data_IF_058595183461
#
_entry.id   IF_058595183461
#
_cell.length_a   1.000
_cell.length_b   1.000
_cell.length_c   1.000
_cell.angle_alpha   90.00
_cell.angle_beta   90.00
_cell.angle_gamma   90.00
#
_symmetry.space_group_name_H-M   'P 1'
#
loop_
_entity.id
_entity.type
_entity.pdbx_description
1 polymer ?
#
# COMPACT_ATOMS: atom_id res chain seq x y z
N UNK A 1 15.11 25.14 7.74
CA UNK A 1 15.00 24.48 6.19
C UNK A 1 13.95 23.25 7.01
N UNK A 2 13.09 22.65 6.21
CA UNK A 2 12.45 21.75 6.37
C UNK A 2 13.28 20.86 6.48
N UNK A 3 13.08 20.15 7.63
CA UNK A 3 13.50 18.70 7.25
C UNK A 3 13.24 17.31 6.20
N UNK A 4 13.91 17.19 6.08
CA UNK A 4 13.42 15.84 4.77
C UNK A 4 12.66 14.63 5.38
N UNK A 5 11.76 14.07 5.10
CA UNK A 5 11.07 13.38 5.55
C UNK A 5 11.03 12.25 5.39
N UNK A 6 11.62 11.14 5.97
CA UNK A 6 11.76 9.60 6.11
C UNK A 6 10.08 9.14 5.04
N UNK A 7 10.58 8.58 4.33
CA UNK A 7 9.32 7.69 3.89
C UNK A 7 9.31 5.90 4.46
N UNK A 8 8.09 5.76 5.35
CA UNK A 8 7.73 4.71 6.11
C UNK A 8 6.75 3.86 5.18
N UNK A 9 7.36 2.65 4.58
CA UNK A 9 7.02 1.67 3.57
C UNK A 9 5.76 0.80 4.06
N UNK A 10 4.61 0.27 3.50
CA UNK A 10 4.00 -0.76 3.78
C UNK A 10 3.35 -0.83 2.77
N UNK A 11 3.66 -2.49 2.83
CA UNK A 11 3.01 -3.46 1.47
C UNK A 11 1.71 -3.91 1.94
N UNK A 12 1.34 -4.57 0.37
CA UNK A 12 0.14 -5.01 0.53
C UNK A 12 -0.05 -6.45 1.01
N UNK A 13 -1.09 -7.12 0.85
CA UNK A 13 -1.43 -8.24 1.06
C UNK A 13 -0.57 -9.44 0.10
N UNK A 14 -0.18 -10.83 0.63
CA UNK A 14 0.78 -11.10 -0.33
C UNK A 14 1.95 -10.92 -0.45
N UNK A 15 2.61 -9.82 -0.37
CA UNK A 15 4.12 -8.77 -0.68
C UNK A 15 4.35 -9.44 0.88
N UNK A 16 5.82 -8.55 1.10
CA UNK A 16 6.71 -8.48 1.64
C UNK A 16 7.53 -7.00 1.50
N UNK A 17 8.54 -6.37 2.53
CA UNK A 17 9.20 -5.21 2.65
C UNK A 17 9.95 -5.61 1.09
N UNK A 18 10.70 -6.74 0.46
CA UNK A 18 10.93 -6.89 -0.31
C UNK A 18 10.56 -6.31 -1.63
N UNK A 19 9.36 -6.02 -2.27
CA UNK A 19 8.29 -5.42 -2.90
C UNK A 19 8.97 -3.74 -3.39
N UNK A 20 9.77 -3.07 -1.84
CA UNK A 20 10.33 -2.03 -2.05
C UNK A 20 11.51 -2.03 -2.88
N UNK A 21 12.27 -3.26 -2.79
CA UNK A 21 13.47 -3.02 -3.71
C UNK A 21 14.17 -2.17 -4.45
N UNK A 22 13.03 -2.20 -5.75
CA UNK A 22 13.63 -1.08 -6.07
C UNK A 22 13.08 0.38 -6.39
N UNK A 23 12.57 0.53 -5.20
CA UNK A 23 11.70 1.88 -4.98
C UNK A 23 12.73 2.63 -3.97
N UNK A 24 12.98 1.96 -2.65
CA UNK A 24 14.46 2.26 -1.93
C UNK A 24 14.94 2.84 -2.76
N UNK A 25 16.14 2.45 -3.42
CA UNK A 25 17.40 3.34 -4.35
C UNK A 25 16.55 4.31 -4.92
N UNK A 26 15.71 4.14 -5.53
CA UNK A 26 15.24 5.52 -6.56
C UNK A 26 14.55 6.47 -5.48
N UNK A 27 14.63 6.78 -4.15
CA UNK A 27 14.40 7.49 -3.11
C UNK A 27 15.72 7.58 -2.60
N UNK A 28 16.23 7.14 -2.35
CA UNK A 28 17.85 7.46 -2.12
C UNK A 28 18.48 8.14 -3.19
N UNK A 29 18.96 8.20 -4.42
CA UNK A 29 19.05 8.83 -5.20
C UNK A 29 18.72 10.22 -5.12
N UNK A 30 17.45 10.63 -4.73
CA UNK A 30 16.70 11.71 -4.50
C UNK A 30 16.76 12.18 -3.04
N UNK A 31 18.07 11.77 -1.95
CA UNK A 31 17.69 12.42 -1.01
C UNK A 31 16.78 12.05 -0.17
N UNK A 32 15.50 11.03 -0.24
CA UNK A 32 14.96 10.65 0.79
C UNK A 32 15.84 9.65 0.76
N UNK A 33 15.59 9.30 3.01
CA UNK A 33 15.53 8.07 3.02
C UNK A 33 13.90 7.15 3.26
N UNK A 34 14.32 6.15 3.21
CA UNK A 34 12.88 4.71 3.64
C UNK A 34 13.14 3.75 4.60
N UNK A 35 12.35 3.79 5.31
CA UNK A 35 12.03 2.43 5.75
C UNK A 35 10.97 1.12 5.74
N UNK A 36 11.42 0.57 5.57
CA UNK A 36 10.10 -0.82 4.94
C UNK A 36 9.69 -1.66 6.39
N UNK A 37 8.60 -2.05 6.51
CA UNK A 37 7.74 -3.00 7.49
C UNK A 37 7.37 -4.06 6.98
N UNK A 38 7.91 -5.65 7.34
CA UNK A 38 7.49 -6.69 7.18
C UNK A 38 6.07 -6.75 8.36
N UNK A 39 4.76 -7.22 7.52
CA UNK A 39 3.69 -7.57 7.87
C UNK A 39 3.54 -8.77 9.18
N UNK A 40 3.21 -9.06 10.04
CA UNK A 40 2.67 -10.27 10.49
C UNK A 40 1.84 -10.99 10.36
N UNK A 41 0.87 -10.27 9.58
CA UNK A 41 -0.35 -11.01 8.74
C UNK A 41 -0.34 -11.24 7.33
N UNK A 42 1.20 -11.31 7.06
CA UNK A 42 2.18 -12.06 5.67
C UNK A 42 3.31 -12.82 6.35
N UNK A 43 3.07 -13.85 5.54
CA UNK A 43 4.37 -14.96 6.25
C UNK A 43 3.95 -16.59 5.10
N UNK A 44 5.39 -17.37 5.62
CA UNK A 44 5.42 -18.50 4.87
C UNK A 44 4.56 -19.58 5.82
N UNK A 45 4.39 -19.63 7.51
CA UNK A 45 3.76 -19.98 7.81
C UNK A 45 2.18 -20.10 8.34
N UNK A 46 1.24 -20.41 7.86
CA UNK A 46 -0.32 -19.49 8.36
C UNK A 46 -0.16 -19.79 9.73
N UNK A 47 0.05 -20.97 10.46
CA UNK A 47 -0.03 -21.05 11.91
C UNK A 47 0.38 -19.45 12.32
N UNK A 48 1.28 -18.78 12.35
CA UNK A 48 1.70 -17.42 12.95
C UNK A 48 1.27 -16.60 12.22
N UNK A 49 0.36 -16.36 11.43
CA UNK A 49 -0.06 -14.97 10.56
C UNK A 49 -0.97 -14.48 11.77
N UNK A 50 -0.75 -13.37 11.99
CA UNK A 50 -1.02 -12.22 12.76
C UNK A 50 -2.79 -12.01 11.98
N UNK A 51 -3.21 -10.58 12.91
CA UNK A 51 -4.19 -9.91 12.26
C UNK A 51 -3.84 -8.21 12.07
N UNK A 52 -4.78 -7.40 11.58
CA UNK A 52 -4.83 -6.09 11.11
C UNK A 52 -4.57 -5.55 12.67
N UNK A 53 -4.70 -5.86 13.49
CA UNK A 53 -4.52 -4.74 14.75
C UNK A 53 -3.14 -4.89 14.72
N UNK A 54 -2.31 -6.41 14.71
CA UNK A 54 -0.67 -6.57 15.03
C UNK A 54 -0.29 -5.73 14.07
N UNK A 55 -0.71 -5.97 12.84
CA UNK A 55 0.26 -5.33 11.70
C UNK A 55 0.07 -3.81 11.45
N UNK A 56 -1.22 -2.60 12.71
CA UNK A 56 -0.97 -1.42 12.49
C UNK A 56 -0.36 -1.07 14.07
N UNK A 57 -0.26 -2.39 14.94
CA UNK A 57 0.64 -2.25 15.63
C UNK A 57 1.99 -2.21 15.26
N UNK A 58 2.60 -2.81 14.59
CA UNK A 58 4.22 -3.16 13.60
C UNK A 58 4.03 -1.77 13.21
N UNK A 59 3.29 -1.07 12.33
CA UNK A 59 3.76 0.08 11.30
C UNK A 59 3.70 1.30 12.83
N UNK A 60 3.08 1.82 13.68
CA UNK A 60 2.60 2.61 14.82
C UNK A 60 4.36 3.12 15.83
N UNK A 61 4.68 1.44 15.85
CA UNK A 61 5.89 1.57 16.29
C UNK A 61 6.55 1.68 15.51
N UNK A 62 6.71 1.17 14.12
CA UNK A 62 7.95 1.68 13.38
C UNK A 62 7.97 3.32 13.00
N UNK A 63 6.94 3.79 12.53
CA UNK A 63 6.89 5.45 12.88
C UNK A 63 7.36 6.16 13.90
N UNK A 64 7.07 5.35 15.11
CA UNK A 64 7.81 6.64 16.39
C UNK A 64 8.72 5.75 16.96
N UNK A 65 9.95 5.21 15.65
CA UNK A 65 10.97 4.80 15.90
C UNK A 65 12.30 5.65 15.02
N UNK A 66 11.37 6.73 14.05
CA UNK A 66 11.98 7.63 12.96
C UNK A 66 11.98 8.72 14.11
N UNK A 67 13.54 9.28 13.94
CA UNK A 67 13.37 10.47 14.23
C UNK A 67 13.28 11.40 12.64
N UNK A 68 12.40 12.53 13.34
CA UNK A 68 12.34 13.35 12.33
C UNK A 68 10.78 13.56 11.39
N UNK A 69 10.70 14.20 10.92
CA UNK A 69 9.33 13.98 9.74
C UNK A 69 8.94 12.78 8.73
N UNK A 70 8.01 12.23 8.81
CA UNK A 70 7.22 10.83 8.58
C UNK A 70 6.51 11.06 7.39
N UNK A 71 6.66 10.44 6.28
CA UNK A 71 5.49 10.08 5.55
C UNK A 71 5.13 8.37 5.40
N UNK A 72 4.31 8.29 5.52
CA UNK A 72 3.73 6.63 5.34
C UNK A 72 3.04 6.56 4.19
N UNK A 73 3.26 5.34 3.76
CA UNK A 73 3.48 4.93 2.05
C UNK A 73 2.69 3.50 2.67
N UNK A 74 0.99 3.65 2.33
CA UNK A 74 0.21 1.98 2.51
C UNK A 74 -0.35 1.53 0.93
N UNK A 75 0.64 0.50 0.57
CA UNK A 75 -0.28 -0.19 -0.77
C UNK A 75 -0.83 -1.34 -0.48
N UNK A 76 -2.22 -1.25 -1.43
CA UNK A 76 -2.99 -2.06 -1.35
C UNK A 76 -3.87 -1.90 -0.08
N UNK A 77 -3.41 -3.50 0.80
CA UNK A 77 -4.03 -3.70 2.20
C UNK A 77 -3.36 -2.90 2.77
N UNK A 78 -1.83 -2.54 2.91
CA UNK A 78 -1.54 -1.44 3.75
C UNK A 78 -2.24 -0.35 4.00
N UNK A 79 -3.06 0.47 2.85
CA UNK A 79 -3.88 1.14 3.20
C UNK A 79 -4.85 0.95 4.28
N UNK A 80 -5.21 0.20 4.55
CA UNK A 80 -6.30 -0.16 5.27
C UNK A 80 -5.06 -0.41 7.07
N UNK A 81 -4.08 -0.91 6.78
CA UNK A 81 -3.24 -0.69 7.79
C UNK A 81 -2.71 0.70 8.44
N UNK A 82 -2.32 1.61 7.92
CA UNK A 82 -1.80 2.57 8.11
C UNK A 82 -3.29 3.60 8.38
N UNK A 83 -4.69 3.18 8.35
CA UNK A 83 -6.01 3.71 8.38
C UNK A 83 -6.01 3.54 10.11
N UNK A 84 -5.82 1.93 10.23
CA UNK A 84 -6.06 1.31 11.99
C UNK A 84 -4.77 2.00 12.39
N UNK A 85 -3.96 2.26 12.04
CA UNK A 85 -2.28 2.63 13.09
C UNK A 85 -2.83 3.96 13.77
N UNK A 86 -1.76 3.98 14.60
CA UNK A 86 -2.04 5.52 15.51
C UNK A 86 -0.30 5.90 15.22
N UNK A 87 -0.91 7.48 15.28
CA UNK A 87 0.46 8.05 14.52
C UNK A 87 1.04 9.21 16.12
N UNK A 88 2.48 9.60 16.03
CA UNK A 88 2.54 10.98 16.71
C UNK A 88 2.67 12.15 16.23
N UNK A 89 3.11 13.31 16.40
CA UNK A 89 3.16 14.58 15.70
C UNK A 89 4.26 14.39 14.67
N UNK A 90 5.14 13.74 14.22
CA UNK A 90 6.11 13.14 13.08
C UNK A 90 5.77 12.89 12.20
N UNK A 91 4.66 12.27 11.97
CA UNK A 91 3.83 11.39 10.76
C UNK A 91 2.89 12.86 10.13
N UNK A 92 3.92 13.29 9.24
CA UNK A 92 3.46 14.76 8.72
C UNK A 92 1.81 14.12 7.29
N UNK A 93 1.98 13.15 6.65
CA UNK A 93 0.70 12.56 6.06
C UNK A 93 0.53 11.30 5.81
N UNK A 94 -0.24 10.39 5.03
CA UNK A 94 -0.58 9.31 4.89
C UNK A 94 -0.83 9.28 3.25
N UNK A 95 0.23 8.49 2.60
CA UNK A 95 -0.29 7.60 1.09
C UNK A 95 -0.44 7.18 0.94
N UNK A 96 -1.86 6.91 -0.18
CA UNK A 96 -2.19 5.90 -0.04
C UNK A 96 -2.33 5.43 -1.58
N UNK A 97 -1.09 4.47 -2.06
CA UNK A 97 -1.07 3.63 -3.03
C UNK A 97 -1.80 3.03 -3.78
N UNK A 98 -2.86 3.02 -4.66
CA UNK A 98 -3.98 1.88 -5.41
C UNK A 98 -4.34 1.10 -4.26
N UNK A 99 -5.27 1.72 -2.93
CA UNK A 99 -5.01 0.97 -1.49
C UNK A 99 -6.31 0.74 -0.99
N UNK A 100 -6.91 0.21 -0.38
CA UNK A 100 -7.76 0.72 0.40
C UNK A 100 -7.87 1.76 1.77
N UNK A 101 -8.82 2.18 1.65
CA UNK A 101 -8.51 3.89 2.67
C UNK A 101 -9.97 3.47 3.32
N UNK A 102 -10.19 2.60 4.37
CA UNK A 102 -11.71 2.31 4.94
C UNK A 102 -12.42 3.08 5.88
N UNK A 103 -13.55 3.35 6.15
CA UNK A 103 -13.74 4.37 7.56
C UNK A 103 -13.79 3.22 8.25
N UNK A 104 -14.31 3.64 9.67
CA UNK A 104 -14.45 3.23 11.46
C UNK A 104 -15.79 1.98 10.94
N UNK A 105 -16.04 1.40 11.65
CA UNK A 105 -16.52 -0.25 11.71
C UNK A 105 -16.92 -0.91 10.47
N UNK A 106 -16.07 -0.24 8.92
CA UNK A 106 -16.15 -1.36 7.83
C UNK A 106 -15.23 -2.44 7.87
N UNK A 107 -15.03 -3.11 7.27
CA UNK A 107 -14.37 -4.51 6.97
C UNK A 107 -13.78 -4.34 5.63
N UNK A 108 -13.15 -5.16 5.45
CA UNK A 108 -12.50 -5.61 4.25
C UNK A 108 -13.32 -5.97 2.94
N UNK A 109 -14.04 -7.24 3.36
CA UNK A 109 -15.44 -7.84 2.66
C UNK A 109 -16.47 -6.97 2.51
N UNK A 110 -16.68 -5.87 3.10
CA UNK A 110 -17.92 -5.16 3.15
C UNK A 110 -17.83 -3.91 2.06
N UNK A 111 -16.31 -3.57 1.49
CA UNK A 111 -16.36 -2.71 -0.04
C UNK A 111 -16.67 -3.28 -0.99
N UNK A 112 -16.49 -5.11 -0.73
CA UNK A 112 -16.37 -5.55 -1.84
C UNK A 112 -17.91 -6.19 -2.47
N UNK A 113 -18.17 -6.18 -4.07
CA UNK A 113 -19.54 -6.31 -4.61
C UNK A 113 -19.77 -7.60 -4.11
N UNK A 114 -21.06 -7.59 -3.89
CA UNK A 114 -21.87 -8.97 -3.94
C UNK A 114 -21.33 -9.93 -5.08
N UNK A 115 -20.68 -10.97 -4.80
CA UNK A 115 -20.57 -12.04 -5.66
C UNK A 115 -19.49 -13.24 -5.06
N UNK A 116 -18.42 -13.32 -6.29
CA UNK A 116 -17.23 -14.40 -5.52
C UNK A 116 -16.17 -13.66 -5.16
N UNK A 117 -15.17 -14.00 -4.76
CA UNK A 117 -13.86 -13.16 -4.59
C UNK A 117 -13.14 -13.09 -5.77
N UNK A 118 -12.28 -11.61 -5.95
CA UNK A 118 -11.18 -11.97 -6.78
C UNK A 118 -10.64 -13.18 -7.48
N UNK A 119 -10.32 -13.32 -8.81
CA UNK A 119 -9.90 -14.20 -9.43
C UNK A 119 -8.61 -14.71 -8.30
N UNK A 120 -7.63 -14.13 -7.82
CA UNK A 120 -6.56 -13.46 -7.91
C UNK A 120 -6.54 -14.41 -5.88
N UNK A 121 -7.65 -14.13 -5.27
CA UNK A 121 -7.76 -14.46 -4.09
C UNK A 121 -8.09 -16.20 -4.24
N UNK A 122 -6.95 -16.77 -3.24
CA UNK A 122 -7.70 -18.49 -3.02
C UNK A 122 -7.21 -18.30 -1.37
N UNK A 123 -8.46 -18.87 -0.93
CA UNK A 123 -8.93 -19.07 0.27
C UNK A 123 -8.27 -20.70 0.70
N UNK A 124 -7.38 -20.76 1.75
CA UNK A 124 -7.14 -22.19 1.98
C UNK A 124 -8.05 -22.53 3.36
N UNK A 125 -7.48 -23.44 3.55
CA UNK A 125 -8.52 -24.40 5.23
C UNK A 125 -7.93 -24.04 6.63
N UNK A 126 -6.12 -23.80 6.49
CA UNK A 126 -5.54 -23.62 7.29
C UNK A 126 -5.52 -21.90 7.99
N UNK A 127 -6.45 -21.26 7.17
CA UNK A 127 -7.22 -19.86 7.86
C UNK A 127 -5.62 -18.90 6.91
N UNK A 128 -5.09 -19.46 6.39
CA UNK A 128 -4.59 -18.43 5.30
C UNK A 128 -4.92 -18.25 3.96
N UNK A 129 -4.47 -17.13 3.25
CA UNK A 129 -5.08 -17.22 1.87
C UNK A 129 -3.76 -17.07 0.94
N UNK A 130 -3.85 -17.31 -0.37
CA UNK A 130 -2.71 -17.38 -1.38
C UNK A 130 -3.26 -16.77 -2.85
N UNK A 131 -2.11 -16.27 -3.39
CA UNK A 131 -2.46 -15.64 -4.93
C UNK A 131 -2.52 -17.30 -5.57
N UNK A 132 -3.58 -17.82 -6.09
CA UNK A 132 -3.38 -18.79 -7.28
C UNK A 132 -2.53 -18.45 -8.54
N UNK A 133 -2.23 -19.98 -9.16
CA UNK A 133 -1.38 -19.74 -10.39
C UNK A 133 -1.91 -19.34 -11.32
N UNK A 134 -1.14 -18.46 -11.78
CA UNK A 134 -1.39 -17.50 -12.97
C UNK A 134 -1.91 -16.21 -12.74
N UNK A 135 -2.93 -15.59 -11.68
CA UNK A 135 -2.91 -14.94 -11.42
C UNK A 135 -2.28 -13.60 -10.81
N UNK A 136 -0.72 -14.15 -9.97
CA UNK A 136 -0.06 -12.61 -9.68
C UNK A 136 0.16 -11.95 -11.01
N UNK A 137 0.28 -12.23 -11.99
CA UNK A 137 0.50 -11.65 -13.31
C UNK A 137 -0.51 -10.21 -13.53
N UNK A 138 -1.48 -11.49 -14.02
CA UNK A 138 -2.42 -10.20 -14.54
C UNK A 138 -2.79 -9.46 -13.34
N UNK A 139 -3.45 -9.41 -12.06
CA UNK A 139 -3.62 -8.78 -11.21
C UNK A 139 -2.92 -7.35 -10.44
N UNK A 140 -1.37 -7.77 -10.74
CA UNK A 140 -0.41 -7.34 -9.86
C UNK A 140 1.02 -6.70 -10.69
N UNK A 141 1.08 -7.32 -11.73
CA UNK A 141 2.15 -7.03 -12.46
C UNK A 141 2.10 -7.08 -14.21
N UNK A 142 0.86 -6.43 -14.33
CA UNK A 142 0.74 -6.62 -15.85
C UNK A 142 1.59 -5.59 -16.45
N UNK A 143 1.97 -4.52 -16.15
CA UNK A 143 2.67 -3.62 -16.33
C UNK A 143 4.26 -4.01 -15.97
N UNK A 144 4.30 -5.17 -15.77
CA UNK A 144 6.24 -5.22 -15.26
C UNK A 144 6.75 -6.27 -16.81
N UNK A 145 7.82 -5.91 -16.81
CA UNK A 145 8.30 -7.06 -17.46
C UNK A 145 8.15 -8.48 -16.97
N UNK A 146 8.41 -9.35 -18.22
CA UNK A 146 8.22 -10.88 -17.36
C UNK A 146 8.75 -11.27 -16.47
N UNK A 147 10.18 -11.09 -16.61
CA UNK A 147 11.27 -11.46 -15.86
C UNK A 147 11.22 -10.85 -14.41
N UNK A 148 10.76 -9.67 -14.47
CA UNK A 148 10.35 -9.23 -12.82
C UNK A 148 8.78 -9.77 -12.10
N UNK A 149 7.86 -9.97 -13.66
CA UNK A 149 6.77 -10.65 -12.54
C UNK A 149 6.74 -11.93 -12.20
N UNK A 150 7.60 -12.73 -12.59
CA UNK A 150 8.11 -13.92 -12.28
C UNK A 150 9.16 -13.94 -11.36
N UNK A 151 10.13 -12.78 -11.19
CA UNK A 151 10.52 -13.36 -10.01
C UNK A 151 9.92 -12.44 -8.55
N UNK A 152 8.71 -11.05 -8.89
CA UNK A 152 8.04 -10.97 -7.96
C UNK A 152 6.87 -12.03 -7.55
N UNK A 153 6.64 -13.03 -8.29
CA UNK A 153 5.68 -14.37 -8.35
C UNK A 153 6.14 -14.77 -7.29
N UNK A 154 7.49 -15.42 -7.38
CA UNK A 154 8.06 -15.97 -6.86
C UNK A 154 7.97 -15.89 -4.84
N UNK A 155 8.07 -14.79 -5.00
CA UNK A 155 8.03 -13.93 -3.33
C UNK A 155 7.11 -13.64 -2.88
N UNK A 156 6.01 -13.92 -3.92
CA UNK A 156 4.56 -13.92 -2.76
C UNK A 156 4.30 -14.98 -1.49
N UNK A 157 3.69 -14.42 -0.71
CA UNK A 157 3.53 -15.46 0.62
C UNK A 157 2.42 -15.64 0.77
N UNK A 158 2.04 -16.10 2.39
CA UNK A 158 0.10 -16.23 2.19
C UNK A 158 0.04 -14.95 3.62
N UNK A 159 -1.22 -14.62 3.15
CA UNK A 159 -1.95 -13.57 4.05
C UNK A 159 -2.86 -14.10 4.79
N UNK A 160 -2.82 -13.93 6.05
CA UNK A 160 -4.19 -14.48 7.21
C UNK A 160 -5.47 -13.76 6.70
N UNK A 161 -6.30 -14.96 6.53
CA UNK A 161 -8.03 -14.49 6.53
C UNK A 161 -8.57 -13.66 7.47
N UNK A 162 -7.87 -13.54 8.73
CA UNK A 162 -8.44 -12.71 9.48
C UNK A 162 -8.63 -11.29 9.18
N UNK A 163 -7.58 -11.00 8.46
CA UNK A 163 -7.91 -9.82 7.85
C UNK A 163 -9.18 -9.01 7.18
N UNK A 164 -9.89 -9.80 6.75
CA UNK A 164 -11.24 -9.97 5.94
C UNK A 164 -12.17 -9.74 6.56
N UNK A 165 -11.97 -10.25 8.05
CA UNK A 165 -13.26 -9.72 9.04
C UNK A 165 -13.19 -8.63 9.93
N UNK A 166 -12.09 -8.32 10.31
CA UNK A 166 -11.91 -7.44 11.04
C UNK A 166 -12.14 -6.07 10.89
N UNK A 167 -13.02 -5.57 11.85
CA UNK A 167 -13.56 -3.99 11.55
C UNK A 167 -12.49 -2.88 11.97
N UNK A 168 -12.21 -1.57 11.29
CA UNK A 168 -11.73 -0.55 11.13
C UNK A 168 -12.29 -0.20 12.63
N UNK A 169 -10.97 0.45 13.41
CA UNK A 169 -11.59 0.78 14.77
C UNK A 169 -11.18 2.20 14.94
N UNK A 170 -10.14 2.45 14.27
CA UNK A 170 -9.57 3.95 14.15
C UNK A 170 -9.08 3.56 12.62
N UNK A 171 -9.42 5.57 12.10
CA UNK A 171 -9.00 5.96 10.63
C UNK A 171 -8.24 7.16 10.97
N UNK A 172 -7.03 6.95 11.04
CA UNK A 172 -5.97 7.57 10.68
C UNK A 172 -5.81 9.11 9.67
N UNK A 173 -6.80 9.03 8.90
CA UNK A 173 -6.84 10.04 7.98
C UNK A 173 -7.53 11.21 7.99
N UNK A 174 -8.47 10.64 9.17
CA UNK A 174 -9.54 11.47 9.47
C UNK A 174 -8.35 12.90 10.20
N UNK A 175 -7.80 12.58 10.77
CA UNK A 175 -6.63 13.56 11.51
C UNK A 175 -5.23 13.70 10.97
N UNK A 176 -5.36 13.51 9.92
CA UNK A 176 -3.62 13.74 9.10
C UNK A 176 -4.07 13.96 7.63
N UNK A 177 -3.06 14.73 7.26
CA UNK A 177 -3.44 14.82 5.88
C UNK A 177 -3.13 13.77 5.04
N UNK A 178 -3.85 13.36 3.83
CA UNK A 178 -3.79 12.40 3.31
C UNK A 178 -3.92 12.35 1.56
N UNK A 179 -2.86 11.62 0.59
CA UNK A 179 -2.90 11.67 -0.65
C UNK A 179 -3.40 10.34 -0.97
N UNK A 180 -3.98 10.37 -2.25
CA UNK A 180 -4.42 8.90 -2.58
C UNK A 180 -4.15 8.54 -3.78
N UNK A 181 -3.07 7.72 -4.07
CA UNK A 181 -2.09 7.81 -5.43
C UNK A 181 -3.26 6.88 -6.02
N UNK A 182 -3.76 7.14 -7.41
CA UNK A 182 -5.08 6.02 -7.96
C UNK A 182 -4.46 6.10 -9.12
N UNK A 183 -3.99 4.23 -9.08
CA UNK A 183 -3.73 3.59 -9.89
C UNK A 183 -4.25 3.22 -11.10
N UNK A 184 -4.21 4.36 -12.61
CA UNK A 184 -5.47 4.05 -13.73
C UNK A 184 -5.49 2.91 -14.11
N UNK A 185 -4.68 2.03 -14.19
CA UNK A 185 -4.59 0.49 -15.00
C UNK A 185 -4.52 -0.42 -13.80
N UNK A 186 -4.85 -0.34 -13.08
CA UNK A 186 -4.98 -1.26 -11.90
C UNK A 186 -6.08 -2.16 -12.37
N UNK A 187 -5.24 -3.56 -12.48
CA UNK A 187 -6.12 -4.70 -12.44
C UNK A 187 -6.71 -5.39 -10.94
N UNK A 188 -6.13 -5.27 -9.79
CA UNK A 188 -5.94 -5.61 -8.66
C UNK A 188 -6.96 -5.25 -8.21
N UNK A 189 -7.06 -3.72 -8.01
CA UNK A 189 -7.93 -2.64 -7.43
C UNK A 189 -8.88 -2.05 -8.43
N UNK A 190 -9.42 -2.03 -9.52
CA UNK A 190 -10.17 -0.93 -10.45
C UNK A 190 -10.11 0.11 -10.36
N UNK A 191 -10.01 1.46 -11.29
CA UNK A 191 -9.72 2.61 -10.94
C UNK A 191 -11.42 2.85 -10.25
N UNK A 192 -12.21 2.87 -10.62
CA UNK A 192 -13.63 2.90 -10.12
C UNK A 192 -14.04 2.79 -8.91
N UNK A 193 -13.43 1.64 -8.52
CA UNK A 193 -13.33 1.35 -6.99
C UNK A 193 -12.36 2.07 -6.19
N UNK A 194 -10.95 2.27 -6.89
CA UNK A 194 -10.31 3.08 -6.27
C UNK A 194 -10.42 4.64 -6.01
N UNK A 195 -11.50 5.17 -6.65
CA UNK A 195 -12.32 6.45 -6.85
C UNK A 195 -12.96 6.37 -5.42
N UNK A 196 -14.04 5.53 -4.60
CA UNK A 196 -14.69 5.36 -3.88
C UNK A 196 -14.06 5.56 -2.44
N UNK A 197 -12.42 5.18 -2.72
CA UNK A 197 -11.52 5.82 -1.64
C UNK A 197 -10.83 6.70 -1.92
N UNK A 198 -10.25 7.66 -2.63
CA UNK A 198 -9.74 8.63 -2.94
C UNK A 198 -10.56 9.71 -3.32
N UNK A 199 -12.21 9.68 -2.92
CA UNK A 199 -12.46 10.66 -2.68
C UNK A 199 -12.75 11.12 -1.18
N UNK A 200 -12.14 10.21 0.02
CA UNK A 200 -12.26 10.45 1.06
C UNK A 200 -10.75 10.99 1.21
N UNK A 201 -10.43 11.58 0.49
CA UNK A 201 -8.54 12.06 0.87
C UNK A 201 -8.78 13.31 0.42
N UNK A 202 -7.93 14.26 1.30
CA UNK A 202 -7.38 15.73 0.75
C UNK A 202 -7.05 15.67 -0.53
N UNK A 203 -6.17 14.99 -0.95
CA UNK A 203 -5.38 15.17 -2.27
C UNK A 203 -5.52 13.64 -3.21
N UNK A 204 -6.04 13.92 -4.40
CA UNK A 204 -5.82 12.35 -5.16
C UNK A 204 -4.61 12.71 -6.16
N UNK A 205 -3.49 12.14 -6.96
CA UNK A 205 -2.87 12.03 -7.57
C UNK A 205 -2.86 10.55 -8.16
N UNK A 206 -3.43 10.83 -10.17
CA UNK A 206 -3.42 10.11 -10.37
C UNK A 206 -1.50 9.60 -11.32
N UNK A 207 -1.62 8.09 -11.33
CA UNK A 207 -0.42 7.94 -11.82
C UNK A 207 -0.64 6.41 -12.65
N UNK A 208 -0.45 6.88 -14.06
CA UNK A 208 -0.25 5.56 -15.20
C UNK A 208 0.38 4.27 -14.90
N UNK A 209 -0.05 3.40 -14.34
CA UNK A 209 0.45 1.93 -14.03
C UNK A 209 -0.43 1.06 -13.77
N UNK A 210 -0.15 0.08 -13.24
CA UNK A 210 -1.23 -1.13 -13.52
C UNK A 210 -1.18 -1.03 -11.33
N UNK A 211 -0.84 -2.20 -11.02
CA UNK A 211 -1.14 -2.26 -9.28
C UNK A 211 0.22 -1.87 -8.31
N UNK A 212 1.53 -2.40 -9.03
CA UNK A 212 2.82 -2.22 -8.67
C UNK A 212 4.05 -1.18 -9.21
N UNK A 213 3.79 0.58 -9.37
CA UNK A 213 4.41 0.97 -9.60
C UNK A 213 5.72 1.70 -9.11
N UNK A 214 5.96 0.64 -7.55
CA UNK A 214 7.22 0.36 -7.04
C UNK A 214 7.88 -0.51 -7.78
N UNK A 215 7.16 -1.50 -8.56
CA UNK A 215 8.47 -2.33 -9.35
C UNK A 215 8.24 -2.13 -11.16
N UNK A 216 7.41 -1.47 -11.67
CA UNK A 216 7.56 -1.16 -13.00
C UNK A 216 7.78 0.42 -13.30
N UNK A 217 8.05 1.16 -12.15
CA UNK A 217 8.33 2.17 -12.86
C UNK A 217 8.90 3.03 -11.13
N UNK A 218 10.07 2.49 -10.57
CA UNK A 218 9.91 2.98 -9.49
C UNK A 218 10.60 4.05 -9.21
N UNK A 219 11.44 4.85 -10.38
CA UNK A 219 12.29 6.33 -10.56
C UNK A 219 10.93 7.69 -10.65
N UNK A 220 10.18 7.25 -12.06
CA UNK A 220 8.87 7.95 -11.83
C UNK A 220 7.96 7.95 -10.66
N UNK A 221 7.54 6.80 -9.82
CA UNK A 221 7.25 6.44 -8.67
C UNK A 221 7.42 7.21 -7.64
N UNK A 222 9.16 6.85 -7.33
CA UNK A 222 9.97 8.31 -6.22
C UNK A 222 9.58 9.65 -6.39
N UNK A 223 9.43 10.26 -7.57
CA UNK A 223 9.28 11.59 -7.98
C UNK A 223 8.01 11.83 -7.88
N UNK A 224 6.85 11.43 -8.10
CA UNK A 224 5.81 11.32 -7.29
C UNK A 224 5.67 12.02 -5.63
N UNK A 225 6.44 10.41 -4.89
CA UNK A 225 6.09 10.88 -3.45
C UNK A 225 7.27 11.90 -2.74
N UNK A 226 8.56 12.19 -3.44
CA UNK A 226 8.68 13.54 -3.59
C UNK A 226 8.11 14.55 -3.56
N UNK A 227 7.48 14.83 -4.72
CA UNK A 227 6.71 15.82 -4.77
C UNK A 227 5.41 15.73 -3.87
N UNK A 228 4.69 14.42 -3.77
CA UNK A 228 3.76 14.80 -2.48
C UNK A 228 4.38 15.42 -1.12
N UNK A 229 5.62 15.02 -1.19
CA UNK A 229 6.32 15.23 0.42
C UNK A 229 6.87 16.76 0.66
N UNK A 230 6.70 17.33 -0.80
CA UNK A 230 7.25 18.67 -1.13
C UNK A 230 6.15 19.47 -1.26
N UNK A 231 4.74 19.15 -1.20
CA UNK A 231 3.65 19.76 -0.97
C UNK A 231 3.77 20.21 -2.68
N UNK A 232 3.72 19.78 -3.63
CA UNK A 232 3.92 20.16 -5.14
C UNK A 232 2.66 19.94 -5.50
N UNK A 233 1.76 20.81 -5.89
CA UNK A 233 0.28 20.46 -6.67
C UNK A 233 1.38 19.49 -7.96
N UNK A 234 0.59 18.76 -8.51
CA UNK A 234 0.82 17.83 -9.95
C UNK A 234 0.82 19.26 -10.83
N UNK A 235 2.01 19.02 -11.89
CA UNK A 235 2.10 19.42 -13.03
C UNK A 235 0.69 19.19 -13.90
N UNK A 236 -0.02 20.39 -14.01
CA UNK A 236 -0.99 20.40 -14.91
C UNK A 236 -0.19 20.34 -16.38
N UNK A 237 -0.50 19.08 -17.20
CA UNK A 237 0.29 18.88 -18.27
C UNK A 237 -0.33 20.19 -19.18
N UNK A 238 0.57 21.07 -19.32
CA UNK A 238 0.64 22.17 -20.87
C UNK A 238 0.39 21.48 -21.42
N UNK A 239 -0.97 21.88 -22.11
CA UNK A 239 -1.28 21.48 -23.92
C UNK A 239 -0.30 22.04 -24.58
N UNK A 240 0.34 21.70 -25.03
CA UNK A 240 1.14 22.03 -26.28
C UNK A 240 0.45 21.54 -27.64
#
# INVERSE_FOLDING_TARGET
MREVPTFLLVHGSWHGPWCWDLLVPALERRGHRSVSVDLPSCGTDPARLAGLGDDAAVVSAAAASIDGPVIVVGHSYGGAVITEAHFGADVQRLVYLGAFMPDTGRTFVSYLPEGPLPPYVGLREDGASQVPEGQSNIAFYADCNPDLAAWATSRLRLQSQAIFGHPITSAAWRGLPSTYVLLTQDQALPPDFQRMFAAQADEVREFASSHSPFLSRPDDFAELLVDVAMGRKGQEKRAS
#
